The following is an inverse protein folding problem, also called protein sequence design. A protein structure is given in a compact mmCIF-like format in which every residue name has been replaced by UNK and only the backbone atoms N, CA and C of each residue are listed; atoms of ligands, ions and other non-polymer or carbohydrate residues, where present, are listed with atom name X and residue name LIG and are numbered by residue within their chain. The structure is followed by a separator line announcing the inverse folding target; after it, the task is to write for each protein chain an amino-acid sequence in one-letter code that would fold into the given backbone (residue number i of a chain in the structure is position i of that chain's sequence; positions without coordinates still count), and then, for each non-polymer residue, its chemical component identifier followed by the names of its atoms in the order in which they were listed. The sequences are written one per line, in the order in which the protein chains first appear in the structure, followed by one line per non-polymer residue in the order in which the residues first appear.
data_IF_149060014425
#
_entry.id   IF_149060014425
#
_cell.length_a   1.000
_cell.length_b   1.000
_cell.length_c   1.000
_cell.angle_alpha   90.00
_cell.angle_beta   90.00
_cell.angle_gamma   90.00
#
_symmetry.space_group_name_H-M   'P 1'
#
loop_
_entity.id
_entity.type
_entity.pdbx_description
1 polymer ?
#
# COMPACT_ATOMS: atom_id res chain seq x y z
N UNK A 1 -3.47 16.98 8.43
CA UNK A 1 -3.06 17.19 6.98
C UNK A 1 -2.72 18.77 6.77
N UNK A 2 -3.31 19.68 6.83
CA UNK A 2 -2.83 20.80 7.02
C UNK A 2 -1.25 20.92 7.40
N UNK A 3 -0.79 21.15 8.46
CA UNK A 3 0.49 21.04 8.96
C UNK A 3 1.54 20.43 8.62
N UNK A 4 1.13 18.81 7.82
CA UNK A 4 2.02 18.17 6.87
C UNK A 4 2.97 19.25 5.67
N UNK A 5 1.55 19.65 5.18
CA UNK A 5 2.15 20.46 3.76
C UNK A 5 2.64 21.64 3.92
N UNK A 6 2.52 22.15 5.04
CA UNK A 6 3.17 23.43 5.57
C UNK A 6 5.05 23.22 5.66
N UNK A 7 5.51 21.99 5.84
CA UNK A 7 6.28 21.67 6.48
C UNK A 7 7.13 21.16 5.14
N UNK A 8 7.05 21.13 3.79
CA UNK A 8 7.71 20.77 2.83
C UNK A 8 8.21 19.11 2.80
N UNK A 9 7.47 18.71 3.90
CA UNK A 9 8.13 17.03 3.64
C UNK A 9 7.33 16.14 2.47
N UNK A 10 6.47 16.90 1.85
CA UNK A 10 5.46 16.05 0.51
C UNK A 10 5.90 16.81 -0.88
N UNK A 11 6.73 16.77 -0.67
CA UNK A 11 7.46 17.66 -2.45
C UNK A 11 7.25 16.54 -3.39
N UNK A 12 6.77 17.52 -4.38
CA UNK A 12 6.06 16.27 -5.53
C UNK A 12 5.30 15.13 -4.91
N UNK A 13 4.53 15.58 -3.80
CA UNK A 13 3.00 14.70 -3.71
C UNK A 13 2.03 15.47 -3.47
N UNK A 14 0.74 15.09 -4.43
CA UNK A 14 -0.24 15.63 -4.51
C UNK A 14 -1.28 14.91 -2.54
N UNK A 15 -1.56 16.14 -2.01
CA UNK A 15 -2.18 15.97 -0.67
C UNK A 15 -4.13 16.20 -1.26
N UNK A 16 -5.02 14.96 -1.06
CA UNK A 16 -6.21 14.97 -1.36
C UNK A 16 -7.06 14.63 -0.22
N UNK A 17 -7.65 15.83 -0.13
CA UNK A 17 -8.96 15.25 1.64
C UNK A 17 -9.83 14.55 1.11
N UNK A 18 -10.18 13.62 1.45
CA UNK A 18 -11.24 12.38 1.65
C UNK A 18 -12.53 12.80 2.60
N UNK A 19 -13.61 13.40 1.66
CA UNK A 19 -14.59 13.55 2.79
C UNK A 19 -15.07 12.42 3.55
N UNK A 20 -15.03 10.88 2.65
CA UNK A 20 -15.57 9.51 3.44
C UNK A 20 -14.49 8.97 3.94
N UNK A 21 -13.77 9.44 4.57
CA UNK A 21 -12.66 8.78 5.50
C UNK A 21 -13.43 7.67 6.79
N UNK A 22 -14.70 8.21 6.77
CA UNK A 22 -15.08 7.29 8.12
C UNK A 22 -15.41 6.11 7.63
N UNK A 23 -15.74 6.17 6.16
CA UNK A 23 -15.94 4.52 5.77
C UNK A 23 -14.93 3.56 5.41
N UNK A 24 -13.32 3.98 5.93
CA UNK A 24 -12.40 3.65 6.51
C UNK A 24 -11.67 3.30 4.76
N UNK A 25 -10.30 2.75 5.15
CA UNK A 25 -9.48 2.39 3.92
C UNK A 25 -9.87 2.42 2.82
N UNK A 26 -10.59 1.83 2.13
CA UNK A 26 -11.35 1.40 0.82
C UNK A 26 -11.93 2.41 0.36
N UNK A 27 -12.72 3.76 1.24
CA UNK A 27 -12.71 4.86 0.39
C UNK A 27 -11.71 5.90 0.08
N UNK A 28 -10.70 5.78 1.04
CA UNK A 28 -9.51 6.52 0.54
C UNK A 28 -9.19 5.45 -1.08
N UNK A 29 -8.62 4.30 -1.14
CA UNK A 29 -8.26 3.60 -2.28
C UNK A 29 -9.09 3.79 -3.44
N UNK A 30 -10.60 4.05 -3.60
CA UNK A 30 -11.44 4.47 -4.45
C UNK A 30 -11.45 5.70 -4.91
N UNK A 31 -10.98 6.73 -3.57
CA UNK A 31 -10.63 7.72 -4.10
C UNK A 31 -9.24 8.57 -4.64
N UNK A 32 -8.13 7.63 -4.78
CA UNK A 32 -6.93 7.72 -5.36
C UNK A 32 -6.86 7.04 -6.53
N UNK A 33 -8.05 5.71 -6.88
CA UNK A 33 -8.16 5.27 -8.04
C UNK A 33 -9.10 6.35 -9.26
N UNK A 34 -9.54 6.68 -8.55
CA UNK A 34 -10.86 7.81 -9.43
C UNK A 34 -9.94 9.03 -9.41
N UNK A 35 -8.96 9.09 -8.86
CA UNK A 35 -8.03 10.47 -9.43
C UNK A 35 -6.76 10.30 -10.80
N UNK A 36 -6.48 8.68 -10.42
CA UNK A 36 -5.18 7.91 -10.91
C UNK A 36 -5.77 7.41 -11.98
N UNK A 37 -6.37 6.82 -12.67
CA UNK A 37 -6.84 5.58 -12.93
C UNK A 37 -6.96 6.03 -14.98
N UNK A 38 -6.60 7.39 -14.86
CA UNK A 38 -6.68 7.86 -17.10
C UNK A 38 -5.70 7.81 -16.66
N UNK A 39 -4.54 7.90 -15.78
CA UNK A 39 -2.83 8.51 -15.88
C UNK A 39 -1.98 7.41 -15.89
N UNK A 40 -2.02 6.37 -15.02
CA UNK A 40 -1.08 5.07 -15.15
C UNK A 40 -2.06 3.94 -15.19
N UNK A 41 -1.11 3.15 -15.48
CA UNK A 41 -1.42 1.30 -15.88
C UNK A 41 -1.27 0.58 -14.48
N UNK A 42 -1.16 0.83 -13.60
CA UNK A 42 -0.76 0.20 -12.34
C UNK A 42 -0.99 1.58 -11.07
N UNK A 43 -1.62 0.85 -10.25
CA UNK A 43 -2.10 1.65 -8.94
C UNK A 43 -1.05 0.99 -7.74
N UNK A 44 -0.46 1.54 -6.93
CA UNK A 44 0.43 1.03 -6.07
C UNK A 44 -0.04 1.62 -4.74
N UNK A 45 -0.29 0.99 -3.78
CA UNK A 45 -1.09 0.54 -2.59
C UNK A 45 -0.15 1.02 -1.48
N UNK A 46 0.07 2.01 -0.55
CA UNK A 46 1.31 1.78 0.70
C UNK A 46 0.13 2.29 1.84
N UNK A 47 0.75 2.05 2.90
CA UNK A 47 0.32 2.40 4.50
C UNK A 47 1.41 3.30 4.69
N UNK A 48 1.20 4.08 5.46
CA UNK A 48 2.12 5.62 5.76
C UNK A 48 3.04 5.25 7.24
N UNK A 49 2.72 4.34 7.85
CA UNK A 49 2.92 3.45 8.82
C UNK A 49 4.13 2.39 8.76
N UNK A 50 4.46 1.76 7.71
CA UNK A 50 5.18 0.66 7.03
C UNK A 50 6.36 1.49 6.77
N UNK A 51 7.00 1.86 7.51
CA UNK A 51 8.48 2.80 7.70
C UNK A 51 9.81 1.78 7.20
N UNK A 52 9.73 0.54 7.14
CA UNK A 52 10.57 -0.28 6.94
C UNK A 52 10.98 -0.51 5.71
N UNK A 53 9.98 -0.40 5.17
CA UNK A 53 9.84 -0.71 3.15
C UNK A 53 10.50 0.36 2.55
N UNK A 54 11.55 -0.52 1.79
CA UNK A 54 12.13 0.42 1.29
C UNK A 54 11.91 0.33 -0.68
N UNK A 55 12.50 1.07 -1.17
CA UNK A 55 12.51 1.41 -2.79
C UNK A 55 12.35 0.05 -3.10
N UNK A 56 13.69 -0.83 -3.21
CA UNK A 56 14.03 -2.16 -3.36
C UNK A 56 13.20 -2.80 -3.42
N UNK A 57 12.26 -3.10 -2.47
CA UNK A 57 10.98 -3.87 -2.02
C UNK A 57 10.27 -3.34 -2.89
N UNK A 58 9.89 -2.01 -3.33
CA UNK A 58 8.76 -1.40 -3.65
C UNK A 58 8.88 -1.40 -4.81
N UNK A 59 9.97 -1.46 -5.60
CA UNK A 59 10.29 -1.79 -7.43
C UNK A 59 10.35 -3.17 -7.87
N UNK A 60 10.40 -4.22 -6.55
CA UNK A 60 10.41 -5.24 -7.25
C UNK A 60 8.98 -5.81 -7.63
N UNK A 61 7.87 -5.35 -6.32
CA UNK A 61 6.93 -5.35 -6.41
C UNK A 61 6.04 -4.98 -7.73
N UNK A 62 6.81 -3.73 -8.07
CA UNK A 62 6.13 -3.08 -9.12
C UNK A 62 6.23 -3.83 -10.72
N UNK A 63 7.37 -3.99 -10.71
CA UNK A 63 7.75 -5.20 -11.71
C UNK A 63 7.42 -6.61 -11.61
N UNK A 64 7.14 -6.68 -10.61
CA UNK A 64 6.66 -8.48 -10.69
C UNK A 64 4.84 -8.48 -11.49
N UNK A 65 4.10 -7.70 -11.69
CA UNK A 65 3.23 -7.56 -12.39
C UNK A 65 3.19 -6.44 -13.42
N UNK A 66 1.67 -6.58 -14.15
CA UNK A 66 1.54 -5.61 -15.02
C UNK A 66 0.21 -4.79 -15.35
N UNK A 67 0.06 -4.28 -16.52
CA UNK A 67 -1.72 -4.03 -16.36
C UNK A 67 -2.85 -4.60 -16.23
N UNK A 68 -2.41 -5.71 -16.13
CA UNK A 68 -3.74 -6.97 -15.87
C UNK A 68 -3.24 -7.90 -14.64
N UNK A 69 -2.49 -7.51 -13.59
CA UNK A 69 -2.24 -8.46 -13.20
C UNK A 69 -1.97 -7.83 -11.64
N UNK A 70 -2.61 -8.34 -10.47
CA UNK A 70 -2.30 -8.23 -9.15
C UNK A 70 -0.85 -8.54 -8.61
N UNK A 71 -0.10 -7.57 -7.51
CA UNK A 71 1.31 -8.31 -6.52
C UNK A 71 1.00 -7.53 -5.12
N UNK A 72 1.53 -8.41 -4.55
CA UNK A 72 1.28 -7.84 -3.28
C UNK A 72 2.13 -8.42 -2.36
N UNK A 73 2.52 -7.80 -0.77
CA UNK A 73 3.83 -8.32 0.26
C UNK A 73 2.61 -9.35 0.72
N UNK A 74 3.76 -10.05 0.81
CA UNK A 74 3.14 -11.66 1.94
C UNK A 74 4.01 -11.43 3.07
N UNK A 75 3.68 -11.72 4.16
CA UNK A 75 4.32 -11.13 6.06
C UNK A 75 3.46 -12.14 6.69
N UNK A 76 4.33 -12.62 7.84
CA UNK A 76 3.48 -13.20 9.13
C UNK A 76 2.11 -13.99 8.27
N UNK A 77 2.70 -15.45 7.79
CA UNK A 77 1.18 -15.52 6.94
C UNK A 77 0.27 -15.42 6.27
N UNK A 78 0.24 -14.15 6.07
CA UNK A 78 -0.40 -13.45 5.52
C UNK A 78 -0.18 -12.17 4.26
N UNK A 79 -1.21 -11.75 3.61
CA UNK A 79 -1.03 -10.71 2.20
C UNK A 79 -1.17 -9.75 2.95
N UNK A 80 -1.10 -8.25 2.14
CA UNK A 80 -1.68 -6.79 2.31
C UNK A 80 -0.81 -6.07 1.62
N UNK A 81 -1.06 -4.77 2.17
CA UNK A 81 0.05 -3.28 1.21
C UNK A 81 1.38 -3.80 1.92
N UNK A 82 2.36 -2.90 1.08
CA UNK A 82 2.33 -2.73 -0.13
C UNK A 82 1.97 -3.99 -1.21
N UNK A 83 0.81 -2.87 -2.10
CA UNK A 83 -0.10 -4.19 -3.19
C UNK A 83 0.18 -3.11 -4.38
N UNK A 84 -0.02 -3.66 -5.27
CA UNK A 84 -0.04 -3.50 -6.96
C UNK A 84 -1.40 -3.88 -7.59
N UNK A 85 -2.01 -2.81 -7.92
CA UNK A 85 -3.05 -3.61 -9.06
C UNK A 85 -2.86 -3.01 -10.52
N UNK A 86 -3.21 -3.44 -11.53
CA UNK A 86 -3.24 -3.64 -12.56
C UNK A 86 -4.58 -2.92 -13.04
N UNK A 87 -4.62 -1.83 -14.35
CA UNK A 87 -5.51 -1.51 -14.49
C UNK A 87 -6.90 -2.05 -14.63
N UNK A 88 -6.48 -3.38 -14.87
CA UNK A 88 -7.89 -4.95 -15.39
C UNK A 88 -8.92 -4.28 -14.07
N UNK A 89 -8.36 -4.50 -12.71
CA UNK A 89 -8.56 -4.19 -11.41
C UNK A 89 -8.94 -2.79 -10.74
N UNK A 90 -8.87 -1.77 -11.98
CA UNK A 90 -9.53 -0.73 -11.70
C UNK A 90 -11.24 -0.35 -11.16
N UNK A 91 -12.35 -1.13 -12.13
CA UNK A 91 -13.47 -0.99 -11.59
C UNK A 91 -13.86 -2.14 -10.44
N UNK A 92 -12.68 -2.97 -9.72
CA UNK A 92 -12.79 -3.69 -8.53
C UNK A 92 -12.58 -2.73 -7.56
N UNK A 93 -11.53 -1.67 -7.54
CA UNK A 93 -10.90 -1.09 -6.34
C UNK A 93 -12.21 0.24 -6.42
N UNK A 94 -13.11 0.84 -6.99
CA UNK A 94 -13.87 2.04 -7.51
C UNK A 94 -15.34 1.29 -6.85
N UNK A 95 -15.63 -0.13 -6.92
CA UNK A 95 -16.34 -0.67 -5.93
C UNK A 95 -16.40 -0.99 -5.21
N UNK A 96 -14.93 -0.95 -4.25
CA UNK A 96 -14.88 -1.21 -2.92
C UNK A 96 -15.77 -0.68 -1.56
N UNK A 97 -16.24 -1.22 -0.64
CA UNK A 97 -17.11 -0.42 0.21
C UNK A 97 -16.09 -0.98 1.50
N UNK A 98 -17.12 -0.34 2.72
CA UNK A 98 -16.59 -0.69 3.92
C UNK A 98 -16.24 -2.03 4.40
N UNK A 99 -17.14 -3.19 3.98
CA UNK A 99 -17.10 -4.43 4.37
C UNK A 99 -16.19 -5.23 3.68
N UNK A 100 -16.13 -4.68 2.60
CA UNK A 100 -15.25 -5.81 0.78
C UNK A 100 -13.53 -4.61 1.05
N UNK A 101 -13.18 -4.59 1.99
CA UNK A 101 -11.47 -3.76 1.54
C UNK A 101 -11.07 -4.61 0.28
N UNK A 102 -9.54 -3.99 0.30
CA UNK A 102 -8.84 -4.56 -1.22
C UNK A 102 -8.25 -5.79 -1.49
N UNK A 103 -8.08 -5.87 0.62
CA UNK A 103 -7.30 -7.14 1.01
C UNK A 103 -8.21 -8.38 0.37
N UNK A 104 -9.37 -8.31 0.37
CA UNK A 104 -10.54 -9.31 -0.28
C UNK A 104 -10.16 -9.60 -1.61
N UNK A 105 -9.51 -8.24 -2.73
CA UNK A 105 -9.35 -8.81 -3.83
C UNK A 105 -7.90 -9.53 -3.89
N UNK A 106 -7.15 -9.11 -2.95
CA UNK A 106 -6.02 -9.82 -2.97
C UNK A 106 -6.11 -11.56 -2.89
N UNK A 107 -6.92 -11.99 -1.89
CA UNK A 107 -7.04 -13.35 -1.05
C UNK A 107 -8.06 -13.95 -2.16
N UNK A 108 -9.25 -13.21 -2.55
CA UNK A 108 -9.89 -14.34 -3.99
C UNK A 108 -9.33 -14.65 -5.07
N UNK A 109 -8.55 -13.56 -5.22
CA UNK A 109 -8.00 -13.93 -6.47
C UNK A 109 -6.54 -14.44 -6.36
N UNK A 110 -6.06 -15.44 -5.51
CA UNK A 110 -4.73 -16.22 -5.38
C UNK A 110 -4.03 -16.00 -6.00
N UNK A 111 -4.63 -17.19 -7.18
CA UNK A 111 -4.09 -17.40 -8.42
C UNK A 111 -3.39 -16.81 -9.23
N UNK A 112 -3.99 -15.21 -9.15
CA UNK A 112 -3.78 -14.14 -10.07
C UNK A 112 -3.21 -13.37 -9.40
N UNK A 113 -2.47 -13.64 -7.89
CA UNK A 113 -1.13 -12.28 -7.26
C UNK A 113 -0.19 -12.77 -7.08
N UNK A 114 0.08 -12.06 -7.58
CA UNK A 114 2.34 -12.23 -6.94
C UNK A 114 2.00 -11.84 -6.26
N UNK A 115 2.89 -12.96 -5.06
CA UNK A 115 3.03 -12.51 -4.05
C UNK A 115 4.63 -12.16 -3.44
N UNK A 116 5.05 -10.94 -3.01
CA UNK A 116 6.34 -11.11 -3.02
C UNK A 116 6.54 -10.82 -1.22
N UNK A 117 7.31 -12.15 -0.88
CA UNK A 117 7.90 -11.69 0.68
C UNK A 117 8.61 -10.62 0.62
N UNK A 118 8.12 -10.19 2.23
CA UNK A 118 8.24 -8.69 2.10
C UNK A 118 8.04 -8.53 3.89
N UNK A 119 9.24 -8.85 4.30
CA UNK A 119 8.96 -8.93 5.99
C UNK A 119 8.80 -7.76 6.49
N UNK A 120 9.60 -6.48 5.78
CA UNK A 120 9.63 -4.92 6.22
C UNK A 120 8.42 -4.48 6.27
N UNK A 121 7.37 -5.18 5.56
CA UNK A 121 5.63 -5.02 5.58
C UNK A 121 5.23 -5.20 6.46
N UNK A 122 5.19 -6.16 7.48
CA UNK A 122 5.08 -6.83 8.67
C UNK A 122 5.33 -5.64 10.09
N UNK A 123 6.28 -4.40 9.25
CA UNK A 123 6.14 -3.43 10.40
C UNK A 123 5.37 -2.83 10.48
N UNK A 124 4.47 -2.26 11.27
CA UNK A 124 3.53 -0.92 11.45
C UNK A 124 3.83 -0.27 12.58
N UNK A 125 3.97 0.90 12.72
CA UNK A 125 4.39 2.02 13.71
C UNK A 125 3.21 2.65 14.48
N UNK A 126 2.81 2.21 15.51
CA UNK A 126 1.47 2.38 15.73
C UNK A 126 1.18 3.02 17.28
N UNK A 127 2.48 3.16 17.80
CA UNK A 127 2.45 3.65 19.22
C UNK A 127 4.14 4.09 19.31
N UNK A 128 4.37 5.33 19.70
CA UNK A 128 5.50 5.88 20.44
C UNK A 128 6.81 4.57 20.88
N UNK A 129 6.11 3.54 21.69
CA UNK A 129 6.95 2.60 22.14
C UNK A 129 7.41 1.31 20.77
N UNK A 130 7.15 1.12 19.45
CA UNK A 130 7.35 0.52 18.32
C UNK A 130 8.49 1.62 17.59
N UNK A 131 8.53 2.96 17.67
CA UNK A 131 9.91 3.62 17.17
C UNK A 131 10.77 3.18 17.90
N UNK A 132 10.93 2.53 19.07
CA UNK A 132 11.79 2.67 20.44
C UNK A 132 12.87 0.77 19.57
N UNK A 133 11.39 0.49 19.20
CA UNK A 133 12.39 -1.19 18.78
C UNK A 133 12.45 -0.56 17.32
N UNK A 134 12.48 0.38 16.30
CA UNK A 134 12.57 0.23 15.00
C UNK A 134 14.33 -0.07 14.71
N UNK A 135 15.13 0.79 15.47
CA UNK A 135 16.32 0.35 15.45
C UNK A 135 16.81 -1.05 15.49
N UNK A 136 16.47 -1.45 16.51
CA UNK A 136 16.60 -3.50 16.70
C UNK A 136 16.55 -3.96 15.19
N UNK A 137 14.74 -3.58 14.74
CA UNK A 137 14.08 -4.17 13.55
C UNK A 137 15.32 -3.98 12.46
N UNK A 138 14.97 -2.67 12.39
CA UNK A 138 15.91 -2.05 11.02
C UNK A 138 17.34 -3.19 10.65
N UNK A 139 18.20 -3.25 12.09
CA UNK A 139 19.43 -4.03 11.64
C UNK A 139 18.91 -6.14 11.82
N UNK A 140 17.91 -6.26 11.86
CA UNK A 140 17.47 -7.61 11.52
C UNK A 140 16.98 -7.68 10.15
N UNK A 141 16.34 -6.52 9.86
CA UNK A 141 15.78 -6.68 8.22
C UNK A 141 16.60 -6.10 7.01
N UNK A 142 16.88 -5.97 7.31
CA UNK A 142 18.39 -5.01 6.45
C UNK A 142 20.00 -5.71 6.25
N UNK A 143 19.80 -6.25 7.75
CA UNK A 143 21.42 -7.35 7.79
C UNK A 143 22.75 -6.50 7.49
N UNK A 144 23.47 -6.42 8.83
CA UNK A 144 24.69 -5.73 8.67
C UNK A 144 25.26 -6.44 8.57
#
# INVERSE_FOLDING_TARGET
IKRAADTGLFIGAELVYNPDWQAGMSSAIRLGCELLATDCDQLLVLLSDQVLVSTEELSTLINSTDSTGMACSGFRNTVGPPAVFGRSYYPDLLSLDAENGAKQLLTNNNHQVCVIPMRSAGWDIDSPDDLEKLEDVGSYIFGN
#
